data_IF_164166866030
#
_entry.id   IF_164166866030
#
_cell.length_a   1.000
_cell.length_b   1.000
_cell.length_c   1.000
_cell.angle_alpha   90.00
_cell.angle_beta   90.00
_cell.angle_gamma   90.00
#
_symmetry.space_group_name_H-M   'P 1'
#
loop_
_entity.id
_entity.type
_entity.pdbx_description
1 polymer ?
#
# COMPACT_ATOMS: atom_id res chain seq x y z
N UNK A 1 -40.88 18.82 18.46
CA UNK A 1 -39.73 18.98 18.59
C UNK A 1 -39.21 18.09 17.65
N UNK A 2 -38.92 18.68 16.02
CA UNK A 2 -38.35 18.18 14.95
C UNK A 2 -36.76 17.78 15.16
N UNK A 3 -36.60 16.51 15.08
CA UNK A 3 -35.12 16.02 15.27
C UNK A 3 -34.78 15.71 13.43
N UNK A 4 -33.90 16.89 12.72
CA UNK A 4 -33.88 17.12 11.53
C UNK A 4 -32.58 15.97 11.17
N UNK A 5 -32.57 14.69 10.96
CA UNK A 5 -31.52 14.43 11.06
C UNK A 5 -31.10 14.27 9.48
N UNK A 6 -30.18 14.81 8.76
CA UNK A 6 -29.77 15.50 7.88
C UNK A 6 -29.41 14.09 6.70
N UNK A 7 -30.21 14.10 6.16
CA UNK A 7 -29.28 12.89 4.89
C UNK A 7 -28.24 12.60 5.13
N UNK A 8 -27.47 11.48 5.79
CA UNK A 8 -26.83 10.32 5.35
C UNK A 8 -26.85 10.05 3.55
N UNK A 9 -26.25 10.68 2.87
CA UNK A 9 -26.07 10.10 0.96
C UNK A 9 -25.28 8.99 1.90
N UNK A 10 -25.90 7.69 0.88
CA UNK A 10 -24.96 6.13 1.28
C UNK A 10 -23.91 6.61 0.62
N UNK A 11 -22.95 7.23 1.52
CA UNK A 11 -21.65 7.48 1.24
C UNK A 11 -21.03 6.20 0.72
N UNK A 12 -21.20 5.36 -0.72
CA UNK A 12 -20.93 4.71 -1.75
C UNK A 12 -19.26 3.92 -0.88
N UNK A 13 -19.37 2.57 -0.12
CA UNK A 13 -17.99 2.51 0.61
C UNK A 13 -16.71 2.25 -1.04
N UNK A 14 -15.97 3.55 -0.28
CA UNK A 14 -14.93 3.37 -1.88
C UNK A 14 -13.67 3.08 -1.54
N UNK A 15 -13.37 2.18 -3.20
CA UNK A 15 -11.89 1.16 -3.00
C UNK A 15 -10.95 2.25 -2.98
N UNK A 16 -9.79 2.21 -2.02
CA UNK A 16 -8.52 2.94 -2.01
C UNK A 16 -7.81 1.97 -2.87
N UNK A 17 -7.37 2.82 -3.92
CA UNK A 17 -5.90 2.52 -5.22
C UNK A 17 -4.79 2.14 -4.53
N UNK A 18 -4.31 2.78 -3.01
CA UNK A 18 -3.02 2.28 -2.59
C UNK A 18 -3.19 1.44 -1.82
N UNK A 19 -3.89 0.97 -0.69
CA UNK A 19 -4.08 0.24 0.15
C UNK A 19 -5.09 -1.28 -0.07
N UNK A 20 -5.83 -0.92 -1.58
CA UNK A 20 -7.00 -1.97 -1.78
C UNK A 20 -7.84 -2.16 -0.32
N UNK A 21 -7.90 -1.55 0.63
CA UNK A 21 -8.89 -1.31 1.11
C UNK A 21 -10.12 -0.89 0.66
N UNK A 22 -11.38 -1.55 1.24
CA UNK A 22 -12.56 -0.11 1.51
C UNK A 22 -12.80 0.78 2.61
N UNK A 23 -13.40 1.67 2.08
CA UNK A 23 -13.25 2.96 3.50
C UNK A 23 -14.26 3.62 2.84
N UNK A 24 -15.16 4.27 4.18
CA UNK A 24 -15.61 5.55 4.13
C UNK A 24 -15.15 6.88 4.38
N UNK A 25 -15.48 7.81 3.12
CA UNK A 25 -14.82 8.73 2.64
C UNK A 25 -15.04 9.94 3.31
N UNK A 26 -16.51 9.94 4.41
CA UNK A 26 -16.29 10.81 5.97
C UNK A 26 -15.55 10.40 6.75
N UNK A 27 -15.11 9.34 7.25
CA UNK A 27 -13.69 9.12 8.31
C UNK A 27 -12.72 9.01 7.97
N UNK A 28 -12.16 9.63 6.74
CA UNK A 28 -10.90 9.13 5.56
C UNK A 28 -10.09 10.78 6.55
N UNK A 29 -8.77 10.14 7.05
CA UNK A 29 -8.06 10.90 8.09
C UNK A 29 -6.86 10.66 7.39
N UNK A 30 -5.42 11.52 7.56
CA UNK A 30 -4.39 11.38 7.17
C UNK A 30 -3.54 9.84 7.91
N UNK A 31 -4.26 9.21 8.63
CA UNK A 31 -4.08 7.70 9.22
C UNK A 31 -4.57 7.19 8.77
N UNK A 32 -5.76 7.38 8.32
CA UNK A 32 -6.60 5.94 7.79
C UNK A 32 -6.51 5.00 6.99
N UNK A 33 -5.33 5.44 6.04
CA UNK A 33 -4.71 4.26 4.93
C UNK A 33 -3.74 4.10 5.07
N UNK A 34 -3.04 2.77 5.52
CA UNK A 34 -1.65 1.99 5.04
C UNK A 34 -1.80 1.47 3.80
N UNK A 35 -0.35 2.01 3.77
CA UNK A 35 -0.01 1.32 1.90
C UNK A 35 1.33 1.51 1.68
N UNK A 36 1.94 0.68 1.04
CA UNK A 36 3.63 0.52 0.56
C UNK A 36 3.88 1.75 -0.65
N UNK A 37 4.02 2.95 -0.34
CA UNK A 37 4.53 3.18 -1.57
C UNK A 37 5.20 3.02 -2.68
N UNK A 38 6.31 1.86 -2.16
CA UNK A 38 7.25 1.27 -3.56
C UNK A 38 6.54 -0.20 -3.92
N UNK A 39 6.71 -0.53 -4.94
CA UNK A 39 6.38 -2.12 -5.42
C UNK A 39 6.90 -3.09 -4.36
N UNK A 40 6.32 -4.04 -4.43
CA UNK A 40 6.81 -5.42 -3.96
C UNK A 40 7.65 -6.20 -4.86
N UNK A 41 9.17 -6.08 -5.32
CA UNK A 41 10.53 -6.12 -5.67
C UNK A 41 10.84 -8.12 -5.32
N UNK A 42 11.56 -8.61 -6.29
CA UNK A 42 11.93 -9.93 -6.74
C UNK A 42 13.70 -9.46 -6.83
N UNK A 43 14.19 -8.96 -5.75
CA UNK A 43 15.44 -8.73 -6.08
C UNK A 43 16.50 -9.07 -4.89
N UNK A 44 17.55 -9.19 -5.15
CA UNK A 44 19.01 -9.56 -4.11
C UNK A 44 18.92 -8.36 -3.19
N UNK A 45 18.74 -8.29 -2.29
CA UNK A 45 18.98 -7.34 -1.50
C UNK A 45 20.59 -6.37 -1.59
N UNK A 46 21.62 -7.43 -1.95
CA UNK A 46 22.76 -7.40 -1.95
C UNK A 46 23.42 -6.29 -3.25
N UNK A 47 22.50 -6.24 -4.46
CA UNK A 47 23.25 -6.03 -5.51
C UNK A 47 23.41 -4.81 -6.02
N UNK A 48 24.15 -3.93 -5.42
CA UNK A 48 25.20 -2.81 -5.70
C UNK A 48 25.72 -3.10 -6.36
N UNK A 49 26.87 -4.89 -5.12
CA UNK A 49 27.89 -4.80 -5.62
C UNK A 49 28.63 -6.27 -6.32
N UNK A 50 27.86 -7.35 -6.55
CA UNK A 50 27.82 -8.48 -6.86
C UNK A 50 27.63 -9.13 -8.39
N UNK A 51 27.29 -8.41 -9.53
CA UNK A 51 26.43 -8.86 -10.14
C UNK A 51 27.37 -10.40 -10.86
N UNK A 52 28.45 -9.45 -11.25
CA UNK A 52 29.44 -10.13 -11.82
C UNK A 52 30.37 -12.15 -10.90
N UNK A 53 29.76 -12.34 -9.64
CA UNK A 53 30.15 -13.40 -8.69
C UNK A 53 29.02 -14.12 -8.67
N UNK A 54 28.33 -14.59 -9.09
CA UNK A 54 27.06 -15.71 -9.28
C UNK A 54 28.04 -16.89 -9.08
N UNK A 55 28.08 -17.65 -7.97
CA UNK A 55 28.54 -18.85 -8.13
C UNK A 55 27.16 -19.74 -8.40
N UNK A 56 27.85 -20.73 -9.15
CA UNK A 56 26.73 -22.30 -9.25
C UNK A 56 26.05 -22.87 -7.93
N UNK A 57 25.12 -22.52 -7.57
CA UNK A 57 24.07 -23.09 -6.26
C UNK A 57 24.19 -22.16 -5.64
N UNK A 58 23.86 -20.56 -5.75
CA UNK A 58 23.39 -19.79 -5.52
C UNK A 58 21.58 -19.49 -5.94
N UNK A 59 20.38 -19.64 -4.70
CA UNK A 59 19.42 -19.60 -4.74
C UNK A 59 18.65 -18.88 -5.56
N UNK A 60 17.87 -18.76 -6.62
CA UNK A 60 17.66 -17.77 -7.38
C UNK A 60 16.47 -16.92 -6.80
N UNK A 61 16.97 -15.57 -6.83
CA UNK A 61 16.55 -14.70 -6.76
C UNK A 61 15.22 -14.76 -5.43
N UNK A 62 16.01 -15.15 -4.76
CA UNK A 62 14.39 -15.62 -3.50
C UNK A 62 14.17 -14.61 -2.51
N UNK A 63 14.34 -13.62 -2.28
CA UNK A 63 14.26 -12.07 -1.79
C UNK A 63 13.46 -11.84 -2.67
N UNK A 64 11.95 -11.82 -1.88
CA UNK A 64 11.48 -10.75 -2.16
C UNK A 64 10.75 -9.69 -1.29
N UNK A 65 10.60 -8.56 -1.11
CA UNK A 65 10.58 -7.58 -0.53
C UNK A 65 9.99 -6.22 -1.08
N UNK A 66 9.28 -5.91 0.07
CA UNK A 66 8.90 -4.00 -0.38
C UNK A 66 10.09 -3.28 -0.40
N UNK A 67 10.41 -2.34 -1.39
CA UNK A 67 11.50 -1.44 -1.25
C UNK A 67 11.26 -0.58 -0.22
N UNK A 68 10.22 0.13 -0.04
CA UNK A 68 9.70 1.15 1.36
C UNK A 68 10.18 0.83 2.20
N UNK A 69 10.18 -0.22 2.81
CA UNK A 69 10.27 -1.38 3.85
C UNK A 69 11.14 -2.13 4.47
N UNK A 70 11.23 -2.98 3.30
CA UNK A 70 12.47 -4.50 3.25
C UNK A 70 11.46 -5.55 4.15
N UNK A 71 10.22 -4.86 3.94
CA UNK A 71 8.96 -6.51 4.24
C UNK A 71 8.85 -7.41 3.10
N UNK A 72 9.48 -8.72 3.52
CA UNK A 72 9.48 -9.70 3.11
C UNK A 72 8.20 -10.20 2.67
N UNK A 73 7.42 -10.02 3.55
CA UNK A 73 5.81 -10.88 3.81
C UNK A 73 5.13 -9.69 2.83
N UNK A 74 4.29 -10.55 1.65
CA UNK A 74 3.54 -9.63 0.89
C UNK A 74 2.10 -9.53 1.20
N UNK A 75 1.76 -9.82 2.47
CA UNK A 75 0.89 -9.73 3.80
C UNK A 75 0.94 -8.62 4.32
N UNK A 76 2.57 -8.14 4.51
CA UNK A 76 2.81 -6.93 5.60
C UNK A 76 2.08 -5.62 5.73
N UNK A 77 1.77 -5.45 6.50
CA UNK A 77 0.80 -3.77 6.86
C UNK A 77 2.02 -3.01 6.09
N UNK A 78 1.21 -2.11 5.62
CA UNK A 78 1.28 -0.91 4.57
C UNK A 78 2.68 0.25 5.50
N UNK A 79 3.47 -0.05 5.55
CA UNK A 79 4.64 1.22 6.09
C UNK A 79 4.65 2.31 6.12
N UNK A 80 3.55 3.18 5.27
CA UNK A 80 3.10 4.30 5.13
C UNK A 80 1.93 4.74 5.33
N UNK A 81 1.34 5.71 6.05
CA UNK A 81 0.07 5.94 6.47
C UNK A 81 -0.21 7.23 5.63
N UNK A 82 -1.21 7.65 5.31
CA UNK A 82 -1.67 8.65 4.53
C UNK A 82 -3.61 8.45 4.22
N UNK A 83 -4.13 9.82 3.91
CA UNK A 83 -5.19 9.40 3.08
C UNK A 83 -5.69 8.28 2.42
N UNK A 84 -6.70 7.71 2.09
CA UNK A 84 -7.22 6.79 1.28
C UNK A 84 -7.64 7.46 0.02
N UNK A 85 -6.95 7.48 -0.91
CA UNK A 85 -7.38 7.79 -2.75
C UNK A 85 -8.10 6.62 -2.96
N UNK A 86 -9.10 6.85 -3.51
CA UNK A 86 -10.14 6.66 -4.58
C UNK A 86 -9.70 6.48 -6.00
N UNK A 87 -10.24 5.53 -6.79
CA UNK A 87 -9.85 5.40 -8.31
C UNK A 87 -10.44 6.78 -9.08
N UNK A 88 -11.32 7.61 -9.06
CA UNK A 88 -12.06 8.56 -9.12
C UNK A 88 -11.30 10.17 -8.87
N UNK A 89 -10.77 9.95 -7.63
CA UNK A 89 -9.61 11.16 -7.52
C UNK A 89 -8.35 11.36 -8.08
N UNK A 90 -8.41 12.31 -9.48
CA UNK A 90 -7.55 13.19 -9.85
C UNK A 90 -5.94 12.84 -9.11
N UNK A 91 -5.27 12.21 -9.71
CA UNK A 91 -3.85 13.01 -9.01
C UNK A 91 -3.68 14.20 -9.21
N UNK A 92 -3.76 14.71 -8.17
CA UNK A 92 -3.49 16.34 -8.15
C UNK A 92 -1.69 16.66 -8.09
#
# INVERSE_FOLDING_TARGET
MESNTGGKEEEKEKLCRRCKATYAPSGNTRLSCRFHPSYFVCRRHDDQKRYYQLRDGDPPYAAKFYDCCGAEDPDAAGCTTDFHLSYDDADA
#
